data_IF_936231784826
#
_entry.id   IF_936231784826
#
_cell.length_a   1.000
_cell.length_b   1.000
_cell.length_c   1.000
_cell.angle_alpha   90.00
_cell.angle_beta   90.00
_cell.angle_gamma   90.00
#
_symmetry.space_group_name_H-M   'P 1'
#
loop_
_entity.id
_entity.type
_entity.pdbx_description
1 polymer ?
#
# COMPACT_ATOMS: atom_id res chain seq x y z
N UNK A 1 -10.50 -26.34 19.94
CA UNK A 1 -9.11 -26.31 19.56
C UNK A 1 -8.84 -26.19 18.11
N UNK A 2 -8.13 -25.60 17.28
CA UNK A 2 -7.69 -25.52 15.86
C UNK A 2 -6.68 -26.24 16.02
N UNK A 3 -6.53 -27.23 14.91
CA UNK A 3 -5.27 -28.27 14.80
C UNK A 3 -4.29 -27.47 13.47
N UNK A 4 -3.79 -28.54 13.00
CA UNK A 4 -2.88 -28.35 11.76
C UNK A 4 -3.43 -28.56 10.50
N UNK A 5 -4.12 -29.90 10.88
CA UNK A 5 -5.05 -30.38 10.05
C UNK A 5 -6.45 -29.76 9.71
N UNK A 6 -7.01 -28.97 10.65
CA UNK A 6 -8.02 -28.25 10.10
C UNK A 6 -7.27 -27.30 9.65
N UNK A 7 -6.10 -26.53 9.46
CA UNK A 7 -5.53 -25.28 8.52
C UNK A 7 -5.26 -26.23 7.05
N UNK A 8 -4.48 -27.31 7.05
CA UNK A 8 -4.50 -27.77 5.79
C UNK A 8 -5.89 -28.12 5.31
N UNK A 9 -7.13 -28.45 5.57
CA UNK A 9 -8.29 -28.46 5.06
C UNK A 9 -8.83 -27.59 4.47
N UNK A 10 -8.29 -25.94 5.22
CA UNK A 10 -8.61 -24.50 4.76
C UNK A 10 -8.00 -24.47 3.27
N UNK A 11 -6.91 -24.51 3.39
CA UNK A 11 -5.48 -24.82 1.92
C UNK A 11 -6.48 -25.41 1.22
N UNK A 12 -6.52 -26.61 1.19
CA UNK A 12 -7.47 -27.70 0.21
C UNK A 12 -8.49 -27.12 -0.54
N UNK A 13 -9.21 -26.50 -0.06
CA UNK A 13 -10.35 -25.38 -0.11
C UNK A 13 -10.34 -24.14 -0.49
N UNK A 14 -9.13 -23.54 -0.23
CA UNK A 14 -8.84 -22.46 -0.80
C UNK A 14 -9.07 -22.00 -2.30
N UNK A 15 -10.23 -21.27 -2.89
CA UNK A 15 -10.06 -20.96 -4.08
C UNK A 15 -8.47 -20.37 -5.15
N UNK A 16 -7.82 -19.08 -4.00
CA UNK A 16 -6.58 -18.77 -4.59
C UNK A 16 -5.40 -19.68 -4.27
N UNK A 17 -5.89 -20.97 -4.30
CA UNK A 17 -4.39 -21.95 -3.96
C UNK A 17 -3.42 -21.98 -4.56
N UNK A 18 -4.13 -21.98 -6.24
CA UNK A 18 -3.17 -21.95 -7.56
C UNK A 18 -2.44 -20.83 -7.67
N UNK A 19 -2.70 -19.70 -7.23
CA UNK A 19 -1.67 -18.10 -7.18
C UNK A 19 -0.40 -18.33 -6.95
N UNK A 20 -0.73 -19.05 -5.27
CA UNK A 20 0.72 -19.20 -5.00
C UNK A 20 1.87 -20.05 -5.92
N UNK A 21 1.43 -20.77 -6.71
CA UNK A 21 2.64 -21.47 -7.51
C UNK A 21 3.12 -20.95 -8.65
N UNK A 22 2.63 -19.30 -8.51
CA UNK A 22 3.04 -17.99 -9.86
C UNK A 22 3.83 -17.45 -9.16
N UNK A 23 4.42 -18.01 -7.85
CA UNK A 23 5.31 -17.09 -7.37
C UNK A 23 6.91 -17.72 -7.32
N UNK A 24 8.28 -17.17 -7.13
CA UNK A 24 9.09 -17.84 -7.00
C UNK A 24 9.23 -17.99 -5.64
N UNK A 25 9.31 -19.36 -5.39
CA UNK A 25 9.29 -19.67 -3.74
C UNK A 25 10.60 -20.80 -3.84
N UNK A 26 11.67 -20.28 -3.61
CA UNK A 26 13.06 -21.31 -3.91
C UNK A 26 12.78 -22.35 -2.67
N UNK A 27 12.57 -22.14 -1.09
CA UNK A 27 12.77 -22.88 0.16
C UNK A 27 11.26 -22.75 0.31
N UNK A 28 10.66 -23.96 0.09
CA UNK A 28 8.99 -24.14 0.96
C UNK A 28 8.89 -24.72 2.19
N UNK A 29 10.12 -24.34 2.55
CA UNK A 29 10.23 -24.60 4.51
C UNK A 29 10.20 -23.09 4.93
N UNK A 30 10.55 -22.12 4.78
CA UNK A 30 10.24 -20.44 4.93
C UNK A 30 8.83 -20.69 5.47
N UNK A 31 8.27 -20.08 6.27
CA UNK A 31 7.28 -19.78 6.76
C UNK A 31 7.36 -18.57 6.80
N UNK A 32 6.97 -17.39 5.27
CA UNK A 32 7.00 -16.10 5.40
C UNK A 32 5.73 -14.90 5.44
N UNK A 33 5.29 -14.44 6.53
CA UNK A 33 4.38 -13.70 7.33
C UNK A 33 4.49 -12.49 7.14
N UNK A 34 5.78 -11.75 6.23
CA UNK A 34 5.59 -10.64 6.43
C UNK A 34 5.64 -9.87 4.83
N UNK A 35 4.57 -10.31 4.19
CA UNK A 35 3.58 -9.53 2.92
C UNK A 35 3.39 -7.80 3.11
N UNK A 36 2.84 -7.63 4.37
CA UNK A 36 2.67 -6.30 4.66
C UNK A 36 4.13 -5.19 4.45
N UNK A 37 4.94 -5.87 4.75
CA UNK A 37 6.63 -5.42 4.26
C UNK A 37 7.09 -5.15 3.41
N UNK A 38 6.74 -6.16 2.79
CA UNK A 38 7.32 -6.76 0.96
C UNK A 38 6.80 -8.43 0.75
N UNK A 39 6.11 -7.62 -0.92
CA UNK A 39 5.57 -9.28 -1.38
C UNK A 39 6.28 -9.55 -2.03
N UNK A 40 6.03 -11.08 -2.13
CA UNK A 40 6.59 -12.26 -3.00
C UNK A 40 7.16 -11.81 -4.38
N UNK A 41 8.28 -12.29 -5.02
CA UNK A 41 8.13 -12.21 -6.10
C UNK A 41 7.40 -13.30 -7.06
N UNK A 42 6.71 -12.41 -8.26
CA UNK A 42 6.08 -13.46 -9.21
C UNK A 42 7.38 -13.92 -10.50
N UNK A 43 6.52 -15.31 -11.02
CA UNK A 43 8.02 -15.90 -11.45
C UNK A 43 7.74 -15.14 -12.98
N UNK A 44 6.86 -14.58 -13.27
CA UNK A 44 6.40 -13.56 -14.61
C UNK A 44 7.66 -12.29 -15.03
N UNK A 45 8.11 -11.76 -13.30
CA UNK A 45 8.52 -10.62 -13.10
C UNK A 45 9.70 -10.61 -14.15
N UNK A 46 10.63 -11.88 -13.40
CA UNK A 46 11.52 -12.48 -13.99
C UNK A 46 12.12 -11.99 -15.41
N UNK A 47 10.89 -12.68 -16.21
CA UNK A 47 10.67 -12.82 -17.70
C UNK A 47 10.22 -11.43 -18.02
N UNK A 48 9.42 -10.89 -17.53
CA UNK A 48 9.41 -9.32 -17.88
C UNK A 48 10.51 -8.71 -18.02
N UNK A 49 10.83 -8.02 -16.86
CA UNK A 49 12.20 -7.66 -16.84
C UNK A 49 13.68 -8.01 -17.98
N UNK A 50 13.62 -9.60 -18.53
CA UNK A 50 14.43 -9.78 -19.34
C UNK A 50 14.18 -9.23 -20.77
N UNK A 51 12.17 -9.46 -20.97
CA UNK A 51 11.63 -8.66 -22.24
C UNK A 51 12.42 -6.96 -22.23
N UNK A 52 12.14 -6.29 -21.27
CA UNK A 52 12.59 -5.06 -20.93
C UNK A 52 13.90 -4.75 -21.52
N UNK A 53 14.46 -5.53 -20.61
CA UNK A 53 16.68 -5.73 -21.28
C UNK A 53 16.39 -5.80 -22.65
N UNK A 54 16.54 -7.21 -23.29
CA UNK A 54 16.57 -7.45 -24.32
C UNK A 54 15.86 -6.86 -25.51
N UNK A 55 14.60 -6.49 -25.37
CA UNK A 55 14.31 -6.01 -26.64
C UNK A 55 13.83 -4.40 -26.63
N UNK A 56 13.39 -3.56 -25.48
CA UNK A 56 13.14 -2.55 -25.22
C UNK A 56 14.65 -1.60 -25.51
N UNK A 57 15.42 -2.48 -24.48
CA UNK A 57 16.28 -1.63 -23.82
C UNK A 57 17.48 -1.70 -24.83
N UNK A 58 18.14 -3.16 -25.15
CA UNK A 58 18.98 -3.43 -26.13
C UNK A 58 18.93 -3.24 -27.37
N UNK A 59 17.78 -3.78 -27.79
CA UNK A 59 17.26 -3.29 -29.21
C UNK A 59 16.76 -1.90 -29.06
N UNK A 60 15.89 -1.48 -28.56
CA UNK A 60 14.68 -0.65 -28.86
C UNK A 60 15.84 0.72 -29.21
N UNK A 61 16.23 0.77 -27.61
CA UNK A 61 16.86 1.95 -27.10
C UNK A 61 16.38 3.12 -26.98
N UNK A 62 16.24 4.01 -27.67
CA UNK A 62 15.85 5.36 -27.67
C UNK A 62 14.51 5.42 -28.18
N UNK A 63 14.14 4.48 -28.93
CA UNK A 63 12.90 4.21 -30.12
C UNK A 63 11.53 3.70 -29.20
N UNK A 64 11.90 2.97 -28.02
CA UNK A 64 11.06 2.23 -26.97
C UNK A 64 10.01 3.31 -25.95
N UNK A 65 10.88 4.33 -25.86
CA UNK A 65 10.16 5.76 -25.47
C UNK A 65 8.66 5.69 -25.95
N UNK A 66 8.22 5.38 -27.29
CA UNK A 66 6.88 5.50 -27.54
C UNK A 66 6.31 4.55 -27.23
N UNK A 67 6.93 3.35 -26.35
CA UNK A 67 5.48 2.63 -25.37
C UNK A 67 5.26 2.46 -23.50
N UNK A 68 7.34 3.28 -23.89
CA UNK A 68 7.32 3.68 -22.49
C UNK A 68 6.92 5.23 -21.59
N UNK A 69 6.45 6.30 -22.53
CA UNK A 69 5.81 7.66 -21.86
C UNK A 69 4.80 6.69 -21.32
N UNK A 70 3.63 6.23 -21.55
CA UNK A 70 2.40 5.86 -21.36
C UNK A 70 2.22 5.03 -20.26
N UNK A 71 3.39 4.38 -19.93
CA UNK A 71 3.52 2.75 -19.04
C UNK A 71 2.98 3.07 -17.81
N UNK A 72 3.38 4.58 -17.17
CA UNK A 72 3.15 4.96 -15.48
C UNK A 72 1.38 5.09 -15.52
N UNK A 73 0.95 5.60 -16.58
CA UNK A 73 -0.95 5.44 -16.62
C UNK A 73 -1.43 4.77 -17.32
N UNK A 74 -0.89 3.54 -17.81
CA UNK A 74 -1.34 2.18 -18.17
C UNK A 74 -1.78 1.32 -17.34
N UNK A 75 -0.18 1.05 -16.26
CA UNK A 75 -0.20 -0.15 -15.10
C UNK A 75 -1.24 1.13 -14.07
N UNK A 76 -1.29 2.11 -14.17
CA UNK A 76 -2.43 2.93 -12.89
C UNK A 76 -4.10 2.22 -13.15
N UNK A 77 -4.27 2.42 -15.22
CA UNK A 77 -4.90 1.74 -15.57
C UNK A 77 -5.66 0.82 -14.81
N UNK A 78 -4.60 -0.32 -14.97
CA UNK A 78 -4.88 -1.75 -14.30
C UNK A 78 -4.86 -2.07 -12.91
N UNK A 79 -4.89 -0.88 -11.93
CA UNK A 79 -4.72 -0.91 -10.74
C UNK A 79 -5.76 -0.03 -10.18
N UNK A 80 -6.18 0.82 -10.93
CA UNK A 80 -7.50 1.61 -10.86
C UNK A 80 -8.69 1.06 -9.84
N UNK A 81 -9.35 -0.19 -11.18
CA UNK A 81 -10.17 -0.59 -10.52
C UNK A 81 -10.21 -1.86 -9.03
N UNK A 82 -8.66 -1.96 -8.72
CA UNK A 82 -8.70 -2.55 -7.18
C UNK A 82 -9.15 -1.54 -6.33
N UNK A 83 -8.62 -0.52 -6.26
CA UNK A 83 -9.10 0.49 -5.29
C UNK A 83 -10.48 1.41 -5.72
N UNK A 84 -11.21 0.76 -6.86
CA UNK A 84 -12.21 1.43 -6.62
C UNK A 84 -12.43 2.65 -7.80
N UNK A 85 -11.12 3.12 -8.54
CA UNK A 85 -11.27 3.83 -9.28
C UNK A 85 -11.79 3.91 -10.75
N UNK A 86 -11.11 4.91 -11.77
CA UNK A 86 -11.75 4.49 -12.86
C UNK A 86 -10.40 4.67 -13.51
N UNK A 87 -10.48 5.13 -15.07
CA UNK A 87 -9.19 4.72 -16.33
C UNK A 87 -8.76 6.67 -16.29
N UNK A 88 -7.42 6.73 -16.11
CA UNK A 88 -6.94 7.94 -15.70
C UNK A 88 -6.84 8.37 -14.44
N UNK A 89 -7.32 8.35 -13.23
CA UNK A 89 -7.01 8.59 -12.40
C UNK A 89 -6.03 8.24 -11.56
N UNK A 90 -5.65 6.93 -11.57
CA UNK A 90 -4.20 6.62 -11.08
C UNK A 90 -3.11 6.62 -11.89
N UNK A 91 -1.68 6.65 -11.25
CA UNK A 91 -0.68 6.92 -11.98
C UNK A 91 0.17 6.48 -10.91
N UNK A 92 1.19 5.68 -11.64
CA UNK A 92 2.65 5.16 -10.66
C UNK A 92 4.06 5.44 -11.17
N UNK A 93 4.43 6.07 -9.78
CA UNK A 93 5.52 6.81 -10.28
C UNK A 93 6.26 7.17 -8.78
N UNK A 94 7.81 7.53 -8.53
CA UNK A 94 8.04 8.09 -7.81
C UNK A 94 8.28 6.79 -6.40
N UNK A 95 7.68 6.99 -5.37
CA UNK A 95 7.74 6.66 -3.91
C UNK A 95 6.68 7.22 -2.94
N UNK A 96 6.83 6.04 -2.12
CA UNK A 96 5.76 6.76 -1.28
C UNK A 96 5.96 8.72 -0.25
N UNK A 97 6.73 8.40 0.25
CA UNK A 97 6.97 9.78 0.25
C UNK A 97 6.99 10.78 -0.22
N UNK A 98 7.63 10.93 -2.04
CA UNK A 98 7.47 12.04 -2.67
C UNK A 98 5.73 11.80 -2.83
N UNK A 99 5.08 10.84 -3.07
CA UNK A 99 3.56 11.18 -3.19
C UNK A 99 2.93 11.55 -2.36
N UNK A 100 3.00 11.45 -1.09
CA UNK A 100 2.74 12.10 0.35
C UNK A 100 3.12 13.54 0.02
N UNK A 101 4.45 13.81 -0.24
CA UNK A 101 4.75 15.46 -0.38
C UNK A 101 4.03 16.23 -0.99
N UNK A 102 3.85 15.46 -2.42
CA UNK A 102 3.12 16.09 -3.43
C UNK A 102 1.69 16.18 -3.42
N UNK A 103 0.77 15.09 -2.61
CA UNK A 103 -0.60 14.90 -2.57
C UNK A 103 -0.89 16.15 -1.27
N UNK A 104 0.20 16.40 -0.31
CA UNK A 104 -0.57 17.27 0.65
C UNK A 104 0.04 18.68 -0.07
N UNK A 105 0.78 18.82 -0.68
CA UNK A 105 0.90 20.59 -1.03
C UNK A 105 0.02 20.53 -2.26
N UNK A 106 -0.44 19.71 -2.81
CA UNK A 106 -1.44 19.80 -4.02
C UNK A 106 -3.02 19.80 -2.72
N UNK A 107 -3.08 19.48 -1.89
CA UNK A 107 -4.25 19.76 -1.01
C UNK A 107 -4.16 20.83 -0.21
N UNK A 108 -3.24 21.54 0.13
CA UNK A 108 -3.25 22.59 0.67
C UNK A 108 -3.19 23.84 -0.65
N UNK A 109 -3.05 23.60 -1.55
CA UNK A 109 -3.48 24.10 -2.67
C UNK A 109 -4.84 24.63 -2.91
N UNK A 110 -5.52 23.41 -2.90
CA UNK A 110 -6.88 23.54 -2.78
C UNK A 110 -7.78 24.16 -1.80
N UNK A 111 -6.88 24.54 -0.45
CA UNK A 111 -7.63 25.01 0.23
C UNK A 111 -6.92 26.64 0.98
N UNK A 112 -6.96 27.99 0.37
CA UNK A 112 -6.42 28.42 0.70
C UNK A 112 -7.03 29.42 1.77
N UNK A 113 -5.81 30.26 2.56
CA UNK A 113 -6.68 30.62 3.53
C UNK A 113 -6.52 29.71 4.71
N UNK A 114 -6.28 28.33 4.70
CA UNK A 114 -6.02 27.56 6.21
C UNK A 114 -4.55 26.96 5.96
N UNK A 115 -4.16 26.65 7.57
CA UNK A 115 -2.77 26.55 7.65
C UNK A 115 -2.14 25.64 8.56
N UNK A 116 -3.63 24.49 8.59
CA UNK A 116 -3.32 23.79 9.70
C UNK A 116 -3.37 22.53 9.14
N UNK A 117 -2.29 21.66 9.12
CA UNK A 117 -2.53 19.95 8.58
C UNK A 117 -2.81 19.43 9.91
N UNK A 118 -3.86 17.90 9.74
CA UNK A 118 -4.23 17.13 10.70
C UNK A 118 -3.46 15.54 10.03
N UNK A 119 -2.60 14.99 11.36
CA UNK A 119 -2.40 13.81 11.37
C UNK A 119 -2.70 13.05 12.53
N UNK A 120 -2.60 11.85 12.76
CA UNK A 120 -2.32 11.00 13.84
C UNK A 120 -0.87 10.93 14.64
N UNK A 121 -0.62 11.28 15.82
CA UNK A 121 0.50 10.71 16.26
C UNK A 121 1.39 9.30 16.12
N UNK A 122 -0.17 8.21 16.02
CA UNK A 122 0.10 7.16 16.39
C UNK A 122 0.16 6.75 14.56
N UNK A 123 0.09 7.62 13.15
CA UNK A 123 0.30 7.50 11.70
C UNK A 123 1.63 7.30 11.73
N UNK A 124 1.94 6.66 10.34
CA UNK A 124 3.40 6.11 9.77
C UNK A 124 4.30 7.25 10.12
N UNK A 125 5.48 6.88 10.38
CA UNK A 125 6.35 7.66 10.69
C UNK A 125 7.06 8.55 9.40
N UNK A 126 7.06 8.05 8.15
CA UNK A 126 7.53 9.22 7.32
C UNK A 126 6.18 10.12 6.97
N UNK A 127 5.39 9.44 7.36
CA UNK A 127 4.21 10.24 6.92
C UNK A 127 3.71 11.70 7.72
N UNK A 128 4.05 11.23 8.86
CA UNK A 128 4.29 12.80 9.85
C UNK A 128 5.36 13.66 9.15
N UNK A 129 6.93 12.60 9.24
CA UNK A 129 8.41 13.34 8.97
C UNK A 129 7.29 14.22 7.98
N UNK A 130 6.89 13.73 6.84
CA UNK A 130 6.83 15.04 5.65
C UNK A 130 5.54 15.06 6.00
N UNK A 131 5.07 15.74 6.72
CA UNK A 131 3.72 16.34 7.07
C UNK A 131 4.35 17.23 7.89
N UNK A 132 5.60 17.08 8.88
CA UNK A 132 6.27 18.14 9.82
C UNK A 132 7.16 18.91 8.87
N UNK A 133 7.57 18.16 7.73
CA UNK A 133 8.90 18.84 6.97
C UNK A 133 7.60 20.00 6.29
N UNK A 134 6.49 20.03 5.87
CA UNK A 134 5.85 20.72 4.92
C UNK A 134 5.53 21.89 5.84
N UNK A 135 4.96 21.88 7.03
CA UNK A 135 4.30 22.64 7.70
C UNK A 135 5.53 23.59 8.40
N UNK A 136 6.60 23.69 8.15
CA UNK A 136 7.93 24.11 8.88
C UNK A 136 8.48 24.76 7.32
N UNK A 137 8.29 24.27 6.61
CA UNK A 137 9.06 24.96 5.32
C UNK A 137 7.43 26.11 5.08
N UNK A 138 6.52 26.08 4.91
CA UNK A 138 5.99 26.67 4.88
C UNK A 138 4.56 27.81 6.34
N UNK A 139 5.02 27.55 7.25
CA UNK A 139 4.65 28.10 8.65
C UNK A 139 3.42 27.51 9.04
N UNK A 140 3.40 26.54 8.83
CA UNK A 140 1.69 25.88 9.28
C UNK A 140 1.88 25.25 10.19
N UNK A 141 0.51 25.18 10.71
CA UNK A 141 0.32 24.25 12.42
C UNK A 141 0.05 22.76 11.95
N UNK A 142 0.80 22.09 12.61
CA UNK A 142 0.41 20.62 12.50
C UNK A 142 -0.57 19.86 13.83
N UNK A 143 -1.75 19.66 13.46
CA UNK A 143 -2.43 19.03 14.72
C UNK A 143 -2.47 17.66 14.92
N UNK A 144 -2.36 17.16 15.71
CA UNK A 144 -2.11 15.36 16.34
C UNK A 144 -3.32 15.20 16.74
N UNK A 145 -4.16 14.45 15.83
CA UNK A 145 -5.98 13.88 15.83
C UNK A 145 -6.68 14.46 14.93
N UNK A 146 -7.92 14.06 15.00
CA UNK A 146 -8.66 14.84 13.65
C UNK A 146 -10.24 15.06 14.40
N UNK A 147 -9.97 15.24 15.73
CA UNK A 147 -11.44 16.04 16.62
C UNK A 147 -11.93 16.92 16.24
N UNK A 148 -11.06 18.19 15.97
CA UNK A 148 -11.29 19.56 15.34
C UNK A 148 -10.92 19.85 13.96
N UNK A 149 -11.30 19.51 12.55
CA UNK A 149 -11.34 20.07 11.15
C UNK A 149 -11.59 21.28 10.72
N UNK A 150 -12.17 22.43 11.39
CA UNK A 150 -12.99 23.36 10.80
C UNK A 150 -12.03 24.44 10.45
N UNK A 151 -10.27 24.20 10.61
CA UNK A 151 -9.59 25.30 10.01
C UNK A 151 -8.41 24.53 9.40
N UNK A 152 -9.04 23.33 9.66
CA UNK A 152 -7.57 22.12 8.78
C UNK A 152 -7.68 22.36 6.88
N UNK A 153 -6.80 22.45 6.51
CA UNK A 153 -6.42 22.54 4.95
C UNK A 153 -6.51 21.00 4.66
N UNK A 154 -5.79 20.42 5.20
CA UNK A 154 -5.46 19.14 5.06
C UNK A 154 -5.50 17.83 6.01
N UNK A 155 -6.34 17.09 5.94
CA UNK A 155 -6.28 15.58 7.03
C UNK A 155 -5.04 14.53 5.91
N UNK A 156 -4.22 14.27 7.12
CA UNK A 156 -3.59 13.09 6.23
C UNK A 156 -3.88 11.93 6.51
N UNK A 157 -3.76 10.59 6.55
CA UNK A 157 -4.65 9.24 7.30
C UNK A 157 -4.02 8.32 6.61
N UNK A 158 -3.93 7.02 7.30
CA UNK A 158 -3.71 5.92 6.96
C UNK A 158 -4.82 5.19 7.15
N UNK A 159 -5.34 4.13 5.95
CA UNK A 159 -6.29 3.32 6.09
C UNK A 159 -6.84 2.25 6.36
N UNK A 160 -5.22 1.85 6.89
CA UNK A 160 -5.09 0.56 7.50
C UNK A 160 -4.08 1.03 8.92
N UNK A 161 -3.84 1.13 9.86
CA UNK A 161 -3.20 1.40 11.16
C UNK A 161 -1.73 0.23 10.86
N UNK A 162 -0.57 1.19 11.04
CA UNK A 162 0.69 -0.01 10.54
C UNK A 162 0.84 -1.00 11.66
N UNK A 163 0.42 -0.42 12.80
CA UNK A 163 0.84 -1.44 13.94
C UNK A 163 -0.28 -2.22 14.94
N UNK A 164 -1.80 -1.82 14.69
CA UNK A 164 -2.33 -3.02 14.76
C UNK A 164 -3.57 -3.66 13.80
N UNK A 165 -3.38 -3.02 12.68
CA UNK A 165 -4.10 -3.52 11.37
C UNK A 165 -5.87 -2.81 11.88
N UNK A 166 -5.88 -2.28 12.44
CA UNK A 166 -7.36 -1.54 12.65
C UNK A 166 -7.64 -0.62 11.24
N UNK A 167 -8.44 -1.21 11.04
CA UNK A 167 -9.28 -0.05 9.18
C UNK A 167 -9.96 0.81 9.32
N UNK A 168 -9.53 1.72 9.28
CA UNK A 168 -10.76 3.11 9.11
C UNK A 168 -11.95 2.79 8.39
N UNK A 169 -12.78 3.69 8.61
CA UNK A 169 -14.40 3.81 8.19
C UNK A 169 -14.10 5.38 6.99
N UNK A 170 -13.26 4.91 5.87
CA UNK A 170 -13.07 5.78 5.04
C UNK A 170 -14.08 6.84 4.21
N UNK A 171 -14.95 6.24 4.15
CA UNK A 171 -16.42 6.86 3.81
C UNK A 171 -16.70 8.20 5.01
N UNK A 172 -17.15 7.50 6.42
CA UNK A 172 -17.39 7.99 7.17
C UNK A 172 -16.36 9.39 7.62
N UNK A 173 -15.02 9.22 7.53
CA UNK A 173 -14.12 10.36 7.69
C UNK A 173 -14.08 11.05 6.79
N UNK A 174 -14.33 10.78 5.35
CA UNK A 174 -13.88 11.44 3.80
C UNK A 174 -15.10 12.87 4.19
N UNK A 175 -16.48 12.17 4.25
CA UNK A 175 -17.43 13.04 4.63
C UNK A 175 -17.13 14.12 6.09
N UNK A 176 -16.82 13.42 6.58
CA UNK A 176 -16.98 14.41 8.08
C UNK A 176 -15.45 15.69 7.49
N UNK A 177 -14.50 15.06 7.29
CA UNK A 177 -13.77 15.99 6.59
C UNK A 177 -13.67 16.93 5.74
N UNK A 178 -14.96 16.50 4.15
CA UNK A 178 -15.08 17.85 3.37
C UNK A 178 -16.48 18.47 4.30
N UNK A 179 -17.39 17.81 4.96
CA UNK A 179 -18.16 18.74 5.81
C UNK A 179 -17.70 20.06 6.63
N UNK A 180 -16.13 19.67 6.98
CA UNK A 180 -15.58 20.44 7.99
C UNK A 180 -14.61 21.65 6.98
N UNK A 181 -14.67 20.67 5.33
CA UNK A 181 -14.31 22.46 4.26
C UNK A 181 -12.65 21.56 4.49
N UNK A 182 -11.88 20.45 4.76
CA UNK A 182 -10.69 19.55 4.53
C UNK A 182 -10.86 18.94 3.67
N UNK A 183 -9.44 18.97 2.55
CA UNK A 183 -8.90 18.23 1.84
C UNK A 183 -8.40 16.63 3.14
N UNK A 184 -8.56 15.38 2.23
CA UNK A 184 -8.16 14.50 2.97
C UNK A 184 -7.26 13.77 1.75
N UNK A 185 -5.73 13.53 2.38
CA UNK A 185 -4.78 12.75 1.71
C UNK A 185 -4.95 11.08 2.59
N UNK A 186 -5.34 9.90 1.53
CA UNK A 186 -5.26 8.81 2.20
C UNK A 186 -4.15 8.13 1.85
N UNK A 187 -3.75 7.27 2.72
CA UNK A 187 -2.12 6.26 3.06
C UNK A 187 -2.91 5.18 2.58
N UNK A 188 -2.94 4.63 1.36
CA UNK A 188 -3.26 2.86 1.43
C UNK A 188 -2.60 1.90 1.44
N UNK A 189 -0.86 2.20 1.52
CA UNK A 189 -0.23 1.72 1.57
C UNK A 189 -0.19 -0.18 2.08
N UNK A 190 -1.07 -0.43 2.99
CA UNK A 190 -1.53 -1.41 3.43
C UNK A 190 -3.17 -1.63 3.28
N UNK A 191 -3.53 -1.58 2.29
CA UNK A 191 -4.32 -1.25 2.23
C UNK A 191 -5.24 -2.49 0.60
N UNK A 192 -4.23 -1.42 -0.36
CA UNK A 192 -4.23 -2.08 -1.45
C UNK A 192 -3.52 -3.37 -1.85
N UNK A 193 -4.43 -4.07 -2.40
CA UNK A 193 -4.23 -5.79 -2.53
C UNK A 193 -4.60 -6.35 -1.26
N UNK A 194 -4.93 -5.59 -0.41
CA UNK A 194 -5.30 -6.32 0.61
C UNK A 194 -6.79 -6.03 0.90
N UNK A 195 -7.64 -5.10 0.81
CA UNK A 195 -9.35 -4.94 0.93
C UNK A 195 -9.53 -4.53 0.04
N UNK A 196 -11.14 -4.78 -0.38
CA UNK A 196 -11.67 -4.01 -1.07
C UNK A 196 -12.69 -3.40 -0.61
N UNK A 197 -11.84 -2.13 -1.38
CA UNK A 197 -11.80 -0.61 -1.40
C UNK A 197 -12.65 0.10 -2.67
N UNK A 198 -14.23 0.91 -2.49
CA UNK A 198 -14.37 1.70 -3.30
C UNK A 198 -13.98 3.43 -2.91
N UNK A 199 -12.73 3.41 -3.78
CA UNK A 199 -12.48 5.33 -3.52
C UNK A 199 -13.70 6.12 -4.23
N UNK A 200 -13.90 6.12 -5.23
CA UNK A 200 -14.89 7.19 -5.56
C UNK A 200 -16.46 6.52 -4.89
N UNK A 201 -17.18 5.63 -4.05
CA UNK A 201 -18.16 5.29 -3.38
C UNK A 201 -17.81 6.21 -2.30
N UNK A 202 -16.37 6.18 -1.55
CA UNK A 202 -16.53 6.61 -0.43
C UNK A 202 -15.80 8.32 -0.74
N UNK A 203 -15.94 8.74 -2.14
CA UNK A 203 -16.21 10.54 -1.94
C UNK A 203 -14.36 10.84 -1.84
N UNK A 204 -13.32 9.66 -2.25
CA UNK A 204 -12.64 9.93 -2.24
C UNK A 204 -11.82 10.89 -3.18
N UNK A 205 -11.04 12.05 -3.02
CA UNK A 205 -10.42 13.11 -3.56
C UNK A 205 -8.91 12.61 -4.17
N UNK A 206 -8.20 12.35 -3.21
CA UNK A 206 -6.68 11.81 -2.99
C UNK A 206 -6.67 11.02 -2.50
N UNK A 207 -5.37 9.87 -2.72
CA UNK A 207 -4.85 8.60 -2.24
C UNK A 207 -3.80 8.78 -2.88
N UNK A 208 -2.96 7.89 -2.09
CA UNK A 208 -1.77 7.47 -2.02
C UNK A 208 -1.37 6.20 -1.77
N UNK A 209 -0.33 5.37 -2.39
CA UNK A 209 -0.16 3.80 -1.73
C UNK A 209 1.19 3.40 -2.48
N UNK A 210 1.54 2.35 -1.84
CA UNK A 210 3.06 1.73 -2.30
C UNK A 210 2.48 0.52 -3.23
N UNK A 211 3.45 -0.64 -4.10
CA UNK A 211 3.27 -1.23 -4.41
C UNK A 211 4.22 -2.50 -4.61
N UNK A 212 4.75 -2.04 -3.83
CA UNK A 212 5.58 -3.08 -3.08
C UNK A 212 5.43 -4.33 -1.91
N UNK A 213 4.40 -4.12 -1.29
CA UNK A 213 3.79 -4.75 -0.54
C UNK A 213 2.96 -5.80 -0.86
N UNK A 214 1.57 -6.10 -0.76
CA UNK A 214 0.57 -6.71 -1.36
C UNK A 214 0.13 -6.88 -2.92
N UNK A 215 0.44 -5.89 -3.39
CA UNK A 215 0.30 -5.62 -4.69
C UNK A 215 1.86 -6.43 -5.76
N UNK A 216 2.87 -7.19 -4.51
CA UNK A 216 4.01 -7.61 -5.30
C UNK A 216 5.21 -7.18 -6.21
N UNK A 217 4.76 -5.57 -6.23
CA UNK A 217 5.67 -4.86 -7.09
C UNK A 217 6.90 -5.27 -7.20
N UNK A 218 7.97 -5.65 -6.44
CA UNK A 218 9.25 -6.02 -6.41
C UNK A 218 9.82 -4.64 -5.24
N UNK A 219 11.18 -4.88 -5.16
CA UNK A 219 11.50 -4.32 -3.57
C UNK A 219 12.07 -2.60 -4.66
N UNK A 220 11.79 -1.31 -4.48
CA UNK A 220 12.01 -0.42 -4.65
C UNK A 220 10.67 -0.26 -5.75
N UNK A 221 9.68 -0.79 -6.04
CA UNK A 221 8.66 -0.75 -7.24
C UNK A 221 7.84 0.85 -7.13
N UNK A 222 7.50 1.69 -8.25
CA UNK A 222 7.11 2.60 -7.60
C UNK A 222 5.77 2.89 -7.02
N UNK A 223 5.91 3.82 -6.48
CA UNK A 223 4.63 4.70 -6.10
C UNK A 223 2.99 5.00 -6.98
N UNK A 224 2.16 5.33 -5.67
CA UNK A 224 0.82 5.16 -7.09
C UNK A 224 0.22 6.72 -6.16
N UNK A 225 -0.21 7.26 -7.09
CA UNK A 225 -1.28 8.49 -6.38
C UNK A 225 -2.84 8.53 -7.66
N UNK A 226 -3.99 8.33 -6.89
CA UNK A 226 -5.43 8.27 -7.18
C UNK A 226 -5.64 9.70 -7.25
N UNK A 227 -5.87 10.32 -7.98
CA UNK A 227 -6.95 11.80 -8.33
C UNK A 227 -8.16 12.04 -8.89
N UNK A 228 -9.38 11.96 -8.44
CA UNK A 228 -10.41 11.98 -8.58
C UNK A 228 -10.47 13.02 -9.71
N UNK A 229 -11.01 12.81 -10.88
CA UNK A 229 -11.19 13.52 -12.36
C UNK A 229 -11.78 14.75 -12.26
N UNK A 230 -12.15 14.88 -10.86
CA UNK A 230 -13.00 16.64 -11.33
C UNK A 230 -11.60 17.43 -10.90
N UNK A 231 -10.80 16.72 -10.16
CA UNK A 231 -9.26 17.88 -9.54
C UNK A 231 -8.70 17.97 -10.42
N UNK A 232 -8.69 17.28 -11.39
CA UNK A 232 -7.40 16.97 -12.97
C UNK A 232 -7.42 18.40 -13.56
N UNK A 233 -8.12 19.44 -13.38
CA UNK A 233 -7.85 20.65 -13.96
C UNK A 233 -7.44 22.19 -13.11
N UNK A 234 -7.43 21.44 -11.68
CA UNK A 234 -7.13 22.24 -10.88
C UNK A 234 -5.95 22.18 -9.83
N UNK A 235 -5.96 20.76 -9.48
CA UNK A 235 -4.95 20.96 -9.16
C UNK A 235 -3.34 21.01 -9.26
N UNK A 236 -2.64 21.10 -8.47
CA UNK A 236 -0.60 21.61 -8.69
C UNK A 236 -0.69 21.00 -7.38
N UNK A 237 0.57 20.38 -8.04
CA UNK A 237 2.04 19.92 -7.15
C UNK A 237 3.05 20.63 -7.16
N UNK A 238 3.98 20.56 -5.85
CA UNK A 238 4.84 21.46 -5.78
C UNK A 238 6.10 21.67 -7.03
N UNK A 239 6.64 20.12 -8.01
CA UNK A 239 7.83 19.65 -7.96
C UNK A 239 7.34 19.83 -9.57
N UNK A 240 7.69 20.81 -10.48
CA UNK A 240 7.26 20.88 -11.85
C UNK A 240 8.64 20.49 -12.25
N UNK A 241 8.15 18.98 -12.71
CA UNK A 241 9.28 18.26 -13.73
C UNK A 241 8.68 18.28 -15.35
N UNK A 242 10.15 18.07 -16.19
CA UNK A 242 9.23 17.56 -17.75
C UNK A 242 8.48 16.83 -17.82
N UNK A 243 7.93 16.11 -17.43
CA UNK A 243 7.41 14.59 -17.68
C UNK A 243 5.23 14.95 -17.80
N UNK A 244 5.32 15.72 -16.61
CA UNK A 244 4.35 16.49 -16.10
C UNK A 244 3.98 18.00 -16.98
N UNK A 245 4.69 18.07 -17.79
CA UNK A 245 4.53 19.55 -18.83
C UNK A 245 3.72 19.13 -20.08
N UNK A 246 2.38 19.79 -20.79
CA UNK A 246 1.63 19.87 -21.63
C UNK A 246 2.15 19.16 -23.13
N UNK A 247 3.34 19.90 -23.08
CA UNK A 247 4.01 19.43 -24.49
C UNK A 247 5.51 19.52 -23.61
N UNK A 248 5.87 18.09 -23.55
CA UNK A 248 7.26 17.58 -22.66
C UNK A 248 8.46 17.40 -23.67
N UNK A 249 8.09 17.65 -24.93
CA UNK A 249 9.25 17.69 -25.67
C UNK A 249 9.41 19.15 -26.50
N UNK A 250 8.61 19.91 -26.09
CA UNK A 250 8.51 21.29 -26.85
C UNK A 250 10.01 22.05 -26.14
N UNK A 251 10.46 21.41 -24.75
CA UNK A 251 11.39 22.00 -24.00
C UNK A 251 11.84 23.60 -23.82
N UNK A 252 10.61 24.04 -23.90
CA UNK A 252 9.95 25.58 -24.14
C UNK A 252 10.31 26.53 -22.61
N UNK A 253 10.30 27.60 -22.36
CA UNK A 253 10.49 28.24 -21.11
C UNK A 253 9.51 28.10 -19.94
N UNK A 254 8.61 27.58 -20.44
CA UNK A 254 7.23 27.89 -19.46
C UNK A 254 6.70 26.70 -19.28
N UNK A 255 6.42 26.34 -17.99
CA UNK A 255 5.96 25.06 -17.56
C UNK A 255 4.42 25.04 -17.64
N UNK A 256 3.32 24.64 -18.09
CA UNK A 256 1.86 24.51 -18.32
C UNK A 256 1.71 23.20 -18.09
N UNK A 257 1.08 22.56 -16.72
CA UNK A 257 0.70 21.28 -16.61
C UNK A 257 -0.09 20.62 -17.35
N UNK A 258 -0.21 19.15 -17.44
CA UNK A 258 -0.89 18.72 -18.63
C UNK A 258 -2.53 18.47 -17.63
N UNK A 259 -3.20 17.74 -18.98
CA UNK A 259 -4.52 18.01 -18.64
C UNK A 259 -5.48 17.17 -17.52
N UNK A 260 -4.67 16.11 -18.00
CA UNK A 260 -4.85 14.58 -16.81
C UNK A 260 -3.99 14.51 -15.61
N UNK A 261 -4.02 13.18 -15.36
CA UNK A 261 -3.28 12.67 -13.92
C UNK A 261 -2.08 12.93 -13.87
N UNK A 262 -1.07 12.69 -15.12
CA UNK A 262 0.15 12.92 -15.31
C UNK A 262 0.34 14.07 -14.97
N UNK A 263 0.12 15.14 -14.66
CA UNK A 263 0.67 16.19 -14.00
C UNK A 263 1.30 15.97 -12.42
N UNK A 264 0.47 14.79 -12.30
CA UNK A 264 1.16 14.67 -11.04
C UNK A 264 2.66 13.54 -11.27
N UNK A 265 3.26 13.27 -12.50
CA UNK A 265 4.73 12.73 -12.48
C UNK A 265 5.77 14.12 -12.55
N UNK A 266 6.76 13.81 -12.03
CA UNK A 266 8.36 14.21 -12.35
C UNK A 266 9.14 14.47 -13.48
N UNK A 267 10.25 13.46 -13.72
CA UNK A 267 10.95 13.46 -14.10
C UNK A 267 10.62 11.78 -15.09
N UNK A 268 11.49 11.51 -15.62
CA UNK A 268 12.29 9.96 -15.99
C UNK A 268 11.41 8.76 -14.75
N UNK A 269 9.95 8.35 -15.39
CA UNK A 269 9.69 7.33 -14.44
C UNK A 269 10.59 5.97 -14.62
N UNK A 270 10.94 4.91 -13.91
CA UNK A 270 11.55 4.16 -13.67
C UNK A 270 11.18 3.13 -14.20
N UNK A 271 11.21 2.65 -15.42
CA UNK A 271 10.70 1.80 -16.63
C UNK A 271 11.00 0.38 -16.19
N UNK A 272 11.97 0.08 -15.60
CA UNK A 272 12.17 -1.51 -15.21
C UNK A 272 11.73 -1.97 -13.51
N UNK A 273 11.60 -0.47 -12.86
CA UNK A 273 10.72 -1.12 -11.36
C UNK A 273 9.28 -0.95 -11.83
N UNK A 274 8.73 -0.41 -12.55
CA UNK A 274 7.25 -0.14 -13.42
C UNK A 274 7.16 -1.32 -13.92
N UNK A 275 7.84 -1.79 -14.75
CA UNK A 275 7.82 -3.65 -15.46
C UNK A 275 7.47 -4.46 -14.33
N UNK A 276 8.64 -4.48 -13.60
CA UNK A 276 8.04 -5.62 -12.56
C UNK A 276 7.30 -4.90 -11.83
N UNK A 277 6.62 -3.71 -11.53
CA UNK A 277 5.16 -3.67 -10.53
C UNK A 277 3.91 -3.60 -11.50
N UNK A 278 3.92 -3.79 -12.67
CA UNK A 278 2.75 -4.10 -13.92
C UNK A 278 2.36 -5.81 -13.59
N UNK A 279 4.10 -6.57 -13.05
CA UNK A 279 3.00 -8.37 -13.05
C UNK A 279 2.34 -8.48 -12.10
N UNK A 280 2.35 -7.92 -11.13
CA UNK A 280 2.30 -8.22 -8.92
C UNK A 280 0.99 -7.54 -9.62
N UNK A 281 0.83 -6.41 -9.44
CA UNK A 281 -0.47 -5.87 -9.90
C UNK A 281 -1.26 -6.55 -10.92
N UNK A 282 -1.30 -6.76 -11.72
CA UNK A 282 -1.96 -7.57 -12.67
C UNK A 282 -2.47 -9.38 -12.79
N UNK A 283 -1.66 -9.50 -11.24
CA UNK A 283 -1.89 -10.85 -10.23
C UNK A 283 -3.04 -10.62 -9.95
N UNK A 284 -2.90 -9.11 -9.20
CA UNK A 284 -3.84 -8.65 -8.11
C UNK A 284 -5.04 -8.60 -8.87
N UNK A 285 -4.92 -7.74 -9.79
CA UNK A 285 -6.53 -7.85 -10.93
C UNK A 285 -6.89 -9.11 -11.30
N UNK A 286 -6.05 -10.08 -11.76
CA UNK A 286 -6.44 -11.58 -12.10
C UNK A 286 -7.25 -12.19 -10.92
N UNK A 287 -7.25 -12.34 -9.67
CA UNK A 287 -7.38 -12.66 -8.20
C UNK A 287 -8.73 -12.44 -8.06
N UNK A 288 -9.07 -10.64 -8.20
CA UNK A 288 -9.83 -10.05 -8.03
C UNK A 288 -10.10 -9.85 -6.38
N UNK A 289 -10.12 -8.11 -6.27
CA UNK A 289 -10.42 -7.42 -4.86
C UNK A 289 -11.60 -8.25 -4.15
N UNK A 290 -12.39 -8.63 -4.44
CA UNK A 290 -13.66 -9.56 -3.35
C UNK A 290 -13.03 -11.34 -2.73
N UNK A 291 -12.21 -11.87 -4.09
CA UNK A 291 -11.63 -13.02 -3.55
C UNK A 291 -10.78 -12.90 -2.70
N UNK A 292 -9.54 -11.83 -3.08
CA UNK A 292 -8.29 -11.04 -2.16
C UNK A 292 -8.72 -11.20 -0.69
N UNK A 293 -9.85 -10.18 -0.75
CA UNK A 293 -10.60 -9.55 0.52
C UNK A 293 -10.90 -10.66 1.14
N UNK A 294 -11.73 -11.43 0.66
CA UNK A 294 -12.19 -12.88 1.81
C UNK A 294 -11.30 -14.26 2.27
N UNK A 295 -9.95 -14.14 1.61
CA UNK A 295 -9.12 -14.99 2.06
C UNK A 295 -8.04 -14.27 2.86
N UNK A 296 -8.05 -12.93 2.93
CA UNK A 296 -7.59 -11.88 3.91
C UNK A 296 -7.96 -12.03 4.76
N UNK A 297 -9.31 -11.94 4.83
CA UNK A 297 -9.69 -11.63 6.42
C UNK A 297 -10.05 -13.30 7.04
N UNK A 298 -10.01 -14.29 6.59
CA UNK A 298 -10.50 -15.63 6.62
C UNK A 298 -8.49 -16.21 6.84
N UNK A 299 -7.42 -15.44 6.63
CA UNK A 299 -6.45 -15.41 7.17
C UNK A 299 -5.88 -15.06 8.41
N UNK A 300 -6.59 -13.47 8.51
CA UNK A 300 -6.56 -12.95 9.66
C UNK A 300 -7.24 -13.21 10.83
N UNK A 301 -8.72 -13.88 10.11
CA UNK A 301 -9.60 -14.67 11.46
C UNK A 301 -8.77 -15.65 12.33
N UNK A 302 -7.70 -16.60 11.33
CA UNK A 302 -7.74 -17.83 11.98
C UNK A 302 -6.77 -17.56 12.97
N UNK A 303 -5.76 -16.68 12.73
CA UNK A 303 -4.59 -15.88 13.19
C UNK A 303 -4.89 -15.29 14.65
N UNK A 304 -5.96 -14.65 14.72
CA UNK A 304 -6.78 -14.01 15.89
C UNK A 304 -6.96 -15.39 16.73
N UNK A 305 -7.85 -16.25 16.18
CA UNK A 305 -8.63 -17.24 16.71
C UNK A 305 -7.31 -18.38 17.59
N UNK A 306 -6.05 -18.24 16.90
CA UNK A 306 -4.57 -19.20 17.08
C UNK A 306 -4.36 -18.19 18.34
N UNK A 307 -4.33 -16.48 18.27
CA UNK A 307 -3.54 -15.96 19.61
C UNK A 307 -4.62 -16.50 20.42
N UNK A 308 -5.66 -16.59 20.49
CA UNK A 308 -6.45 -17.09 21.80
C UNK A 308 -6.36 -18.16 22.35
N UNK A 309 -6.33 -19.40 21.20
CA UNK A 309 -5.77 -20.41 21.55
C UNK A 309 -4.14 -20.60 22.53
N UNK A 310 -3.54 -19.59 21.94
CA UNK A 310 -1.82 -20.08 22.86
C UNK A 310 -1.83 -18.62 23.59
N UNK A 311 -3.24 -17.87 23.93
CA UNK A 311 -3.00 -16.79 24.91
C UNK A 311 -1.93 -15.91 24.40
N UNK A 312 -2.13 -16.05 23.27
CA UNK A 312 -1.04 -14.91 23.13
C UNK A 312 -1.97 -13.66 22.71
N UNK A 313 -1.61 -12.63 23.42
CA UNK A 313 -2.11 -10.98 23.56
C UNK A 313 -2.24 -10.04 22.17
N UNK A 314 -3.40 -10.05 21.33
CA UNK A 314 -3.75 -9.34 20.08
C UNK A 314 -3.93 -7.96 20.16
N UNK A 315 -3.44 -6.78 20.06
CA UNK A 315 -4.82 -5.61 19.54
C UNK A 315 -5.25 -5.04 18.77
N UNK A 316 -4.81 -6.29 17.56
CA UNK A 316 -5.84 -6.47 15.83
C UNK A 316 -7.58 -6.25 16.53
N UNK A 317 -8.23 -5.65 16.12
CA UNK A 317 -9.46 -5.98 16.11
C UNK A 317 -9.96 -6.98 15.00
N UNK A 318 -10.97 -7.92 15.80
CA UNK A 318 -11.28 -8.75 16.05
C UNK A 318 -12.16 -9.09 15.01
N UNK A 319 -13.47 -8.02 15.05
CA UNK A 319 -14.52 -7.92 13.31
C UNK A 319 -13.68 -7.94 12.11
N UNK A 320 -13.98 -8.65 11.29
CA UNK A 320 -13.16 -8.60 10.06
C UNK A 320 -13.51 -7.59 9.02
N UNK A 321 -14.21 -7.04 9.22
CA UNK A 321 -14.66 -5.24 8.65
C UNK A 321 -14.03 -4.07 9.63
N UNK A 322 -13.31 -4.53 10.05
CA UNK A 322 -12.56 -3.31 11.17
C UNK A 322 -10.70 -3.77 11.28
N UNK A 323 -10.51 -4.88 10.29
CA UNK A 323 -9.19 -4.83 10.40
C UNK A 323 -8.41 -5.54 8.89
N UNK A 324 -7.39 -4.90 8.69
CA UNK A 324 -6.79 -5.69 6.90
C UNK A 324 -6.12 -6.53 7.37
N UNK A 325 -5.04 -7.26 6.35
CA UNK A 325 -4.77 -8.04 6.51
C UNK A 325 -3.36 -8.24 7.01
N UNK A 326 -2.55 -7.82 8.53
CA UNK A 326 -1.92 -8.37 9.20
C UNK A 326 -2.48 -8.00 10.49
N UNK A 327 -2.03 -9.51 11.65
CA UNK A 327 -2.10 -9.40 12.53
C UNK A 327 -1.44 -8.81 13.94
N UNK A 328 -1.15 -8.45 14.41
CA UNK A 328 0.18 -7.96 15.66
C UNK A 328 -0.45 -8.83 16.86
N UNK A 329 0.62 -9.36 17.15
CA UNK A 329 1.11 -10.20 18.38
C UNK A 329 2.12 -9.07 19.17
N UNK A 330 1.23 -8.40 20.59
CA UNK A 330 1.96 -7.89 21.83
C UNK A 330 2.72 -8.96 22.96
N UNK A 331 4.02 -8.81 22.88
CA UNK A 331 4.88 -9.02 23.74
C UNK A 331 5.71 -8.85 23.96
N UNK A 332 6.48 -8.62 25.27
CA UNK A 332 7.67 -7.94 25.90
C UNK A 332 8.55 -7.91 24.90
N UNK A 333 9.23 -9.19 24.96
CA UNK A 333 10.62 -9.69 24.11
C UNK A 333 10.01 -10.27 22.73
N UNK A 334 8.87 -9.06 22.24
CA UNK A 334 8.97 -9.12 20.51
C UNK A 334 10.09 -9.03 19.64
N UNK A 335 10.98 -8.29 20.13
CA UNK A 335 12.10 -8.15 19.26
C UNK A 335 13.44 -9.09 19.06
N UNK A 336 13.25 -9.91 19.97
CA UNK A 336 14.14 -11.10 20.42
C UNK A 336 13.42 -12.47 19.55
N UNK A 337 11.90 -12.23 20.05
CA UNK A 337 11.26 -13.64 19.48
C UNK A 337 11.80 -13.37 17.49
N UNK A 338 11.54 -11.92 17.00
CA UNK A 338 11.37 -11.99 15.58
C UNK A 338 12.83 -12.37 15.38
N UNK A 339 14.01 -11.87 15.88
CA UNK A 339 15.20 -12.63 15.73
C UNK A 339 15.34 -13.96 15.79
N UNK A 340 14.91 -14.69 16.75
CA UNK A 340 14.67 -16.18 16.81
C UNK A 340 14.14 -16.62 16.27
N UNK A 341 12.71 -16.43 15.73
CA UNK A 341 12.13 -16.86 14.54
C UNK A 341 12.29 -16.55 13.03
N UNK A 342 13.23 -15.65 13.01
CA UNK A 342 14.14 -15.73 11.31
C UNK A 342 15.27 -16.42 11.34
N UNK A 343 15.72 -16.65 12.37
CA UNK A 343 16.92 -17.35 12.17
C UNK A 343 16.17 -19.32 12.09
N UNK A 344 15.03 -19.52 12.21
CA UNK A 344 14.57 -20.84 12.37
C UNK A 344 13.49 -20.68 10.56
N UNK A 345 13.70 -19.44 10.03
CA UNK A 345 13.15 -19.67 8.50
C UNK A 345 11.36 -19.02 8.75
N UNK A 346 10.88 -18.67 9.71
CA UNK A 346 9.64 -18.54 10.15
C UNK A 346 9.86 -16.75 10.20
N UNK A 347 9.37 -16.25 9.34
CA UNK A 347 9.47 -14.35 8.79
C UNK A 347 8.34 -14.13 9.42
N UNK A 348 8.64 -12.65 10.24
CA UNK A 348 7.59 -11.99 10.94
C UNK A 348 8.19 -10.51 10.91
N UNK A 349 7.48 -9.30 10.96
CA UNK A 349 8.58 -8.23 11.10
C UNK A 349 8.10 -7.88 12.90
N UNK A 350 8.76 -6.39 13.31
CA UNK A 350 9.19 -5.74 14.22
C UNK A 350 8.58 -4.70 14.56
N UNK A 351 7.43 -4.49 14.96
CA UNK A 351 7.24 -2.53 15.20
C UNK A 351 7.31 -2.10 16.88
N UNK A 352 7.96 -1.41 17.09
CA UNK A 352 8.38 -0.48 18.61
C UNK A 352 6.80 -0.21 18.87
N UNK A 353 6.52 -0.47 20.39
CA UNK A 353 7.39 -1.02 21.67
C UNK A 353 7.74 -2.64 21.70
N UNK A 354 6.96 -3.36 21.05
CA UNK A 354 6.52 -4.79 21.24
C UNK A 354 5.41 -5.34 20.65
N UNK A 355 5.50 -5.23 19.63
CA UNK A 355 4.75 -6.01 18.43
C UNK A 355 5.48 -6.66 17.18
N UNK A 356 4.87 -7.97 17.74
CA UNK A 356 5.27 -8.63 16.16
C UNK A 356 3.79 -8.74 15.16
N UNK A 357 4.19 -8.44 13.96
CA UNK A 357 3.26 -8.40 12.68
C UNK A 357 3.41 -10.10 11.93
N UNK A 358 1.89 -10.43 12.15
CA UNK A 358 1.85 -11.71 11.03
C UNK A 358 1.19 -10.91 9.90
N UNK A 359 1.89 -10.79 8.38
CA UNK A 359 1.61 -10.29 7.27
C UNK A 359 1.08 -10.81 6.50
N UNK A 360 0.02 -11.20 6.54
CA UNK A 360 -0.88 -12.27 5.31
C UNK A 360 -1.19 -11.91 4.13
N UNK A 361 -0.70 -12.17 3.01
CA UNK A 361 -0.39 -11.80 1.83
C UNK A 361 -1.71 -12.89 0.99
N UNK A 362 -2.75 -12.75 0.65
CA UNK A 362 -3.57 -13.54 -0.08
C UNK A 362 -3.09 -14.57 -1.19
N UNK A 363 -2.33 -14.41 -1.74
CA UNK A 363 -2.03 -14.65 -3.37
C UNK A 363 -1.02 -15.55 -2.47
N UNK A 364 -0.07 -15.74 -1.65
CA UNK A 364 1.42 -16.36 -1.05
C UNK A 364 0.90 -17.20 0.19
N UNK A 365 -0.07 -17.05 1.11
CA UNK A 365 0.22 -17.18 2.29
C UNK A 365 -1.02 -18.35 2.13
N UNK A 366 -0.42 -19.55 2.85
CA UNK A 366 -1.66 -20.77 3.32
C UNK A 366 -1.97 -20.55 4.37
N UNK A 367 -3.08 -21.03 4.72
CA UNK A 367 -3.60 -21.39 6.44
C UNK A 367 -2.39 -21.95 7.25
N UNK A 368 -2.28 -22.91 6.83
CA UNK A 368 -1.09 -23.93 7.82
C UNK A 368 0.00 -23.22 8.08
N UNK A 369 0.90 -22.01 7.12
CA UNK A 369 1.70 -21.06 7.20
C UNK A 369 1.64 -20.22 8.69
N UNK A 370 0.23 -19.99 8.34
CA UNK A 370 -0.07 -19.03 9.74
C UNK A 370 0.03 -19.73 11.16
N UNK A 371 -0.57 -21.34 10.79
CA UNK A 371 -0.93 -21.85 12.03
C UNK A 371 0.62 -22.21 12.61
N UNK A 372 1.30 -22.70 11.70
CA UNK A 372 2.84 -23.06 12.26
C UNK A 372 3.83 -22.35 12.40
N UNK A 373 3.59 -20.61 11.84
CA UNK A 373 3.60 -19.55 12.58
C UNK A 373 3.32 -19.30 13.88
N UNK A 374 2.37 -18.88 14.16
CA UNK A 374 1.65 -18.38 15.45
C UNK A 374 2.18 -19.50 16.57
N UNK A 375 2.12 -20.86 15.83
CA UNK A 375 2.52 -22.21 16.97
C UNK A 375 4.09 -21.70 17.73
N UNK A 376 4.89 -21.22 16.37
CA UNK A 376 6.67 -21.14 16.84
C UNK A 376 6.22 -19.66 17.74
N UNK A 377 5.33 -19.05 17.65
CA UNK A 377 5.58 -17.83 18.51
C UNK A 377 5.14 -18.02 19.85
N UNK A 378 4.25 -18.99 19.87
CA UNK A 378 3.14 -19.67 21.17
C UNK A 378 4.45 -20.22 22.20
N UNK A 379 5.40 -20.90 21.23
CA UNK A 379 6.78 -22.01 21.99
C UNK A 379 7.89 -20.72 22.40
N UNK A 380 8.03 -19.96 22.27
CA UNK A 380 8.70 -18.57 22.36
C UNK A 380 8.60 -17.87 23.69
N UNK A 381 7.21 -17.81 23.77
CA UNK A 381 6.29 -17.06 24.58
C UNK A 381 5.93 -18.06 26.07
N UNK A 382 6.03 -19.49 26.07
CA UNK A 382 5.90 -20.52 27.16
C UNK A 382 7.44 -20.37 27.66
N UNK A 383 8.48 -19.78 27.30
CA UNK A 383 9.81 -20.51 27.77
C UNK A 383 9.94 -18.87 28.77
#
# INVERSE_FOLDING_TARGET
MITRDDALALDAADPLRAFRDRFHIPDPSVIYLDGNSLGMPPKRTLERLTEVFHDDWATGLIRSWDHWLDMPQRVGDVLAPLIGAGPGEVVLHDNTTLNVYQAVHAAIGLRPGRSVIAISADDFPTDRYVVDGIADALGFAVRHGFDQLDDVAVMVRSVIDYRTAELVDVAAETARAHAAGAMVVWDLSHAVGAIDIDLRGCGVQLAIGCSYKFLNGGPGAPAWTYVARELHDTIRQPIWGWYANEDMFAMGPTFRPRPDIARMMLGTPAILALAAAEVGIALSAEAGMPAIHAKGSALTGLAIDLCDQYGLATPTPRDATQRGNHVAVQHADAKAFVKELTAQGVIFDFREPNIIRAGCSPLTTRYVDVFDGLAAVARLAAR
#
